data_IF_604786320600
#
_entry.id   IF_604786320600
#
_cell.length_a   1.000
_cell.length_b   1.000
_cell.length_c   1.000
_cell.angle_alpha   90.00
_cell.angle_beta   90.00
_cell.angle_gamma   90.00
#
_symmetry.space_group_name_H-M   'P 1'
#
loop_
_entity.id
_entity.type
_entity.pdbx_description
1 polymer ?
#
# COMPACT_ATOMS: atom_id res chain seq x y z
N UNK A 1 4.58 -12.45 -3.68
CA UNK A 1 5.82 -11.12 -4.13
C UNK A 1 6.61 -12.04 -5.48
N UNK A 2 7.46 -13.16 -5.02
CA UNK A 2 7.72 -13.26 -6.71
C UNK A 2 7.14 -14.13 -7.36
N UNK A 3 6.43 -14.88 -7.18
CA UNK A 3 5.75 -15.23 -8.09
C UNK A 3 5.12 -14.30 -9.38
N UNK A 4 4.09 -13.15 -8.75
CA UNK A 4 4.23 -12.13 -9.48
C UNK A 4 4.81 -11.37 -10.13
N UNK A 5 6.17 -11.02 -9.84
CA UNK A 5 7.04 -10.18 -10.82
C UNK A 5 7.29 -11.45 -12.39
N UNK A 6 7.11 -12.16 -12.30
CA UNK A 6 7.43 -12.95 -13.73
C UNK A 6 6.41 -12.49 -15.06
N UNK A 7 4.67 -12.06 -13.96
CA UNK A 7 3.94 -11.80 -14.76
C UNK A 7 4.41 -9.74 -15.44
N UNK A 8 4.58 -9.73 -14.06
CA UNK A 8 5.04 -8.14 -14.32
C UNK A 8 5.73 -7.61 -15.45
N UNK A 9 6.82 -8.59 -15.25
CA UNK A 9 7.82 -8.53 -15.98
C UNK A 9 7.52 -8.37 -17.65
N UNK A 10 6.41 -9.90 -17.70
CA UNK A 10 5.84 -9.79 -19.42
C UNK A 10 5.22 -8.96 -19.53
N UNK A 11 4.52 -7.85 -18.62
CA UNK A 11 3.51 -6.96 -19.12
C UNK A 11 4.15 -5.32 -19.22
N UNK A 12 5.08 -5.52 -18.60
CA UNK A 12 6.33 -4.21 -18.79
C UNK A 12 6.67 -4.50 -20.34
N UNK A 13 7.14 -5.43 -20.86
CA UNK A 13 7.66 -5.45 -22.07
C UNK A 13 6.25 -5.98 -22.93
N UNK A 14 5.39 -5.53 -22.66
CA UNK A 14 3.93 -5.01 -23.67
C UNK A 14 2.91 -3.83 -23.24
N UNK A 15 4.10 -3.30 -22.89
CA UNK A 15 3.77 -1.46 -22.61
C UNK A 15 3.34 -1.15 -21.11
N UNK A 16 3.75 -1.96 -20.09
CA UNK A 16 3.07 -1.89 -18.63
C UNK A 16 2.65 -3.07 -17.91
N UNK A 17 2.79 -2.60 -16.82
CA UNK A 17 1.85 -3.50 -15.76
C UNK A 17 1.02 -2.35 -14.94
N UNK A 18 -0.25 -3.65 -14.97
CA UNK A 18 -1.70 -2.70 -13.95
C UNK A 18 -1.09 -3.57 -12.29
N UNK A 19 -0.43 -4.60 -12.19
CA UNK A 19 -0.21 -5.50 -11.12
C UNK A 19 0.62 -4.68 -10.01
N UNK A 20 1.52 -4.14 -10.42
CA UNK A 20 2.53 -3.36 -9.73
C UNK A 20 1.94 -2.08 -8.82
N UNK A 21 1.04 -1.01 -9.32
CA UNK A 21 0.07 -0.54 -8.47
C UNK A 21 -0.70 -0.69 -7.80
N UNK A 22 -1.29 -2.35 -7.90
CA UNK A 22 -1.98 -2.30 -6.84
C UNK A 22 -1.13 -3.08 -5.82
N UNK A 23 0.02 -3.30 -5.95
CA UNK A 23 0.91 -3.98 -4.68
C UNK A 23 1.40 -2.88 -3.81
N UNK A 24 1.63 -1.72 -4.96
CA UNK A 24 2.08 -0.65 -3.99
C UNK A 24 0.87 0.17 -3.17
N UNK A 25 -0.57 -0.04 -3.57
CA UNK A 25 -1.62 0.19 -2.81
C UNK A 25 -2.09 -0.25 -1.85
N UNK A 26 -1.46 -1.98 -2.16
CA UNK A 26 -1.65 -2.71 -0.86
C UNK A 26 -0.90 -2.27 0.33
N UNK A 27 0.47 -2.52 0.11
CA UNK A 27 1.28 -1.77 1.13
C UNK A 27 1.28 -0.50 1.69
N UNK A 28 1.41 0.49 0.87
CA UNK A 28 0.21 1.95 1.54
C UNK A 28 -0.64 1.53 2.03
N UNK A 29 -2.08 1.06 2.24
CA UNK A 29 -3.20 0.64 2.69
C UNK A 29 -2.59 0.00 4.47
N UNK A 30 -1.73 -1.11 4.29
CA UNK A 30 -1.11 -1.84 5.52
C UNK A 30 -0.36 -1.05 6.05
N UNK A 31 0.52 0.00 6.00
CA UNK A 31 1.06 0.82 6.67
C UNK A 31 0.15 1.94 7.26
N UNK A 32 -0.94 2.15 6.43
CA UNK A 32 -2.05 3.31 7.04
C UNK A 32 -2.86 2.67 8.14
N UNK A 33 -3.22 1.68 8.24
CA UNK A 33 -3.90 1.05 8.76
C UNK A 33 -3.07 0.54 9.89
N UNK A 34 -2.05 0.31 10.39
CA UNK A 34 -0.60 0.31 11.18
C UNK A 34 -0.31 1.69 11.87
N UNK A 35 -0.71 2.68 11.39
CA UNK A 35 -0.55 4.39 12.04
C UNK A 35 -1.86 4.46 12.42
N UNK A 36 -3.26 3.98 12.02
CA UNK A 36 -4.58 4.36 12.67
C UNK A 36 -4.57 3.79 14.22
N UNK A 37 -3.67 2.62 14.51
CA UNK A 37 -3.41 2.09 15.76
C UNK A 37 -2.86 2.80 16.71
N UNK A 38 -1.69 3.97 16.05
CA UNK A 38 -1.46 5.12 16.80
C UNK A 38 -2.47 5.60 17.26
N UNK A 39 -3.81 5.68 16.95
CA UNK A 39 -4.47 6.89 16.98
C UNK A 39 -5.74 6.17 18.14
N UNK A 40 -6.03 4.74 17.73
CA UNK A 40 -6.44 4.36 18.63
C UNK A 40 -6.14 3.80 19.65
N UNK A 41 -5.12 3.57 19.84
CA UNK A 41 -4.09 2.89 21.38
C UNK A 41 -3.25 4.11 21.79
N UNK A 42 -4.21 5.22 21.33
CA UNK A 42 -3.23 6.52 22.34
C UNK A 42 -2.34 6.47 23.47
N UNK A 43 -3.02 6.00 24.52
CA UNK A 43 -2.38 5.66 25.78
C UNK A 43 -1.49 4.45 26.26
N UNK A 44 -1.32 4.17 25.54
CA UNK A 44 -0.43 2.44 25.23
C UNK A 44 1.02 2.78 24.58
N UNK A 45 1.75 3.31 25.48
CA UNK A 45 2.99 4.04 24.89
C UNK A 45 3.82 2.76 24.10
N UNK A 46 3.84 1.65 24.61
CA UNK A 46 4.11 0.03 23.34
C UNK A 46 3.59 -0.07 21.92
N UNK A 47 2.44 -0.62 22.29
CA UNK A 47 1.92 0.38 21.09
C UNK A 47 2.04 0.95 19.93
N UNK A 48 2.16 2.16 20.15
CA UNK A 48 2.51 3.35 19.62
C UNK A 48 3.68 3.10 19.06
N UNK A 49 4.42 2.64 19.88
CA UNK A 49 5.91 2.81 19.55
C UNK A 49 6.02 2.01 18.63
N UNK A 50 5.62 0.64 18.41
CA UNK A 50 5.44 -0.70 17.41
C UNK A 50 4.97 -0.33 16.13
N UNK A 51 3.56 0.18 16.18
CA UNK A 51 2.65 1.19 14.73
C UNK A 51 3.31 1.96 14.48
N UNK A 52 4.09 2.77 15.00
CA UNK A 52 4.80 3.80 14.34
C UNK A 52 5.69 3.45 13.53
N UNK A 53 6.71 2.87 13.84
CA UNK A 53 7.90 2.07 13.35
C UNK A 53 7.71 0.86 12.42
N UNK A 54 6.59 0.56 12.53
CA UNK A 54 6.03 -0.63 11.80
C UNK A 54 5.12 -0.23 10.76
N UNK A 55 4.54 1.30 10.76
CA UNK A 55 3.87 1.87 9.56
C UNK A 55 4.65 2.81 8.61
N UNK A 56 6.07 3.65 9.51
CA UNK A 56 6.89 3.73 8.57
C UNK A 56 7.69 2.77 7.56
N UNK A 57 8.05 1.58 8.04
CA UNK A 57 8.71 0.42 6.92
C UNK A 57 7.81 0.24 6.57
N UNK A 58 6.49 0.20 6.40
CA UNK A 58 5.64 -0.51 5.49
C UNK A 58 5.14 0.83 4.65
N UNK A 59 5.39 2.26 4.62
CA UNK A 59 5.08 2.97 3.57
C UNK A 59 6.73 3.47 3.09
N UNK A 60 8.20 2.36 3.29
CA UNK A 60 9.01 1.98 2.69
C UNK A 60 9.36 1.59 1.83
N UNK A 61 7.86 0.20 1.71
CA UNK A 61 7.58 -1.04 1.29
C UNK A 61 8.19 -2.06 2.03
N UNK A 62 8.92 -2.29 3.19
CA UNK A 62 9.30 -3.53 4.12
C UNK A 62 7.69 -3.28 5.09
N UNK A 63 6.45 -4.04 4.57
CA UNK A 63 5.50 -4.20 5.14
C UNK A 63 5.27 -5.33 6.03
N UNK A 64 6.15 -6.09 5.93
CA UNK A 64 6.37 -7.31 7.72
C UNK A 64 5.68 -7.33 8.60
N UNK A 65 6.43 -6.00 9.39
CA UNK A 65 6.26 -5.91 10.67
C UNK A 65 4.63 -4.82 10.38
N UNK A 66 4.12 -4.22 9.86
CA UNK A 66 2.96 -3.95 10.09
C UNK A 66 1.77 -4.82 9.77
N UNK A 67 2.41 -6.12 8.75
CA UNK A 67 1.09 -6.86 8.49
C UNK A 67 0.94 -7.77 10.00
N UNK A 68 2.04 -8.49 10.45
CA UNK A 68 2.11 -9.37 11.20
C UNK A 68 2.20 -8.67 12.87
N UNK A 69 2.78 -7.70 12.94
CA UNK A 69 2.86 -6.82 13.93
C UNK A 69 2.27 -6.15 14.97
N UNK A 70 0.98 -5.93 13.63
CA UNK A 70 0.16 -4.92 14.39
C UNK A 70 -0.75 -5.57 13.55
N UNK A 71 -1.49 -5.54 12.37
CA UNK A 71 -2.48 -5.80 11.57
C UNK A 71 -3.40 -6.70 11.89
N UNK A 72 -2.76 -8.38 11.51
CA UNK A 72 -3.02 -9.36 12.06
C UNK A 72 -3.47 -9.59 13.50
N UNK A 73 -2.32 -9.12 13.69
CA UNK A 73 -2.02 -9.14 15.91
C UNK A 73 -3.75 -8.84 16.18
N UNK A 74 -4.11 -7.27 15.58
CA UNK A 74 -5.54 -6.98 16.23
C UNK A 74 -6.33 -7.07 15.42
N UNK A 75 -6.50 -7.73 14.13
CA UNK A 75 -7.60 -8.08 13.02
C UNK A 75 -8.35 -6.72 12.10
N UNK A 76 -8.89 -5.73 13.48
CA UNK A 76 -9.15 -4.90 12.82
C UNK A 76 -8.93 -4.21 11.32
N UNK A 77 -7.14 -3.57 11.86
CA UNK A 77 -6.47 -2.85 11.21
C UNK A 77 -5.97 -3.59 9.68
N UNK A 78 -6.18 -4.90 10.17
CA UNK A 78 -6.60 -5.86 8.61
C UNK A 78 -7.07 -5.72 7.99
N UNK A 79 -8.45 -5.91 8.67
CA UNK A 79 -10.02 -5.71 8.08
C UNK A 79 -9.74 -3.71 7.47
N UNK A 80 -9.52 -2.99 7.85
CA UNK A 80 -9.34 -2.26 6.96
C UNK A 80 -8.62 -1.75 6.00
N UNK A 81 -7.14 -2.05 6.39
CA UNK A 81 -6.21 -1.92 5.09
C UNK A 81 -7.37 -2.95 4.01
N UNK A 82 -7.02 -4.10 4.05
CA UNK A 82 -8.33 -4.78 3.09
C UNK A 82 -9.13 -4.05 2.41
N UNK A 83 -10.60 -3.14 2.96
CA UNK A 83 -11.06 -2.67 2.24
C UNK A 83 -10.85 -1.20 1.61
N UNK A 84 -9.60 -0.27 1.95
CA UNK A 84 -8.66 0.40 1.91
C UNK A 84 -8.31 0.60 0.45
N UNK A 85 -7.20 -0.85 0.17
CA UNK A 85 -6.53 -1.53 -0.73
C UNK A 85 -7.80 -1.97 -1.27
N UNK A 86 -8.75 -2.59 -1.50
CA UNK A 86 -9.67 -2.81 -2.81
C UNK A 86 -10.37 -1.51 -3.38
N UNK A 87 -10.54 -0.66 -2.09
CA UNK A 87 -11.31 0.56 -3.20
C UNK A 87 -9.99 1.43 -4.24
N UNK A 88 -9.03 1.68 -3.55
CA UNK A 88 -7.63 2.11 -4.24
C UNK A 88 -7.10 1.00 -5.37
N UNK A 89 -7.34 0.48 -5.17
CA UNK A 89 -7.13 -0.58 -6.46
C UNK A 89 -8.38 -0.67 -7.65
N UNK A 90 -9.85 0.03 -7.06
CA UNK A 90 -10.97 -0.14 -7.77
C UNK A 90 -10.38 1.42 -8.83
N UNK A 91 -9.94 2.27 -8.14
CA UNK A 91 -9.96 3.70 -8.35
C UNK A 91 -8.34 3.51 -9.57
N UNK A 92 -7.24 2.70 -9.11
CA UNK A 92 -6.16 2.58 -9.84
C UNK A 92 -6.52 2.13 -11.64
N UNK A 93 -7.39 0.76 -11.02
CA UNK A 93 -7.87 0.36 -12.71
C UNK A 93 -8.87 0.51 -13.33
N UNK A 94 -9.87 1.64 -12.95
CA UNK A 94 -10.67 1.98 -13.74
C UNK A 94 -10.08 3.43 -14.39
N UNK A 95 -8.79 3.92 -13.75
CA UNK A 95 -7.88 4.91 -14.56
C UNK A 95 -6.64 4.59 -15.36
N UNK A 96 -7.11 3.32 -15.77
CA UNK A 96 -6.03 2.58 -16.41
C UNK A 96 -4.82 2.65 -15.96
N UNK A 97 -4.28 3.23 -14.71
CA UNK A 97 -2.87 3.02 -14.28
C UNK A 97 -1.96 2.20 -14.37
N UNK A 98 -1.03 2.20 -15.35
CA UNK A 98 0.19 1.38 -15.64
C UNK A 98 1.94 1.64 -15.01
N UNK A 99 2.50 0.73 -14.23
CA UNK A 99 4.09 1.17 -14.45
C UNK A 99 4.80 0.61 -15.08
N UNK A 100 5.80 1.28 -15.73
CA UNK A 100 6.89 1.05 -16.69
C UNK A 100 7.62 -0.08 -15.52
N UNK A 101 7.67 -0.23 -14.36
CA UNK A 101 8.50 -1.25 -13.66
C UNK A 101 8.24 -1.85 -12.38
N UNK A 102 8.87 -2.31 -12.10
CA UNK A 102 8.97 -3.03 -10.67
C UNK A 102 9.63 -2.12 -9.91
N UNK A 103 8.98 -1.67 -9.34
CA UNK A 103 9.77 -0.20 -8.31
C UNK A 103 9.56 -0.30 -6.72
N UNK A 104 9.63 0.35 -5.60
CA UNK A 104 9.67 0.67 -4.03
C UNK A 104 7.99 0.17 -4.48
N UNK A 105 7.91 -0.98 -3.60
CA UNK A 105 6.49 -1.18 -2.58
C UNK A 105 5.87 0.21 -1.62
N UNK A 106 6.25 1.16 -1.12
CA UNK A 106 5.72 1.94 -0.72
C UNK A 106 5.28 3.10 -1.44
N UNK A 107 5.13 4.57 -0.26
CA UNK A 107 4.43 5.36 -0.82
C UNK A 107 5.74 6.18 -2.13
N UNK A 108 7.12 5.90 -1.98
CA UNK A 108 7.74 6.01 -3.48
C UNK A 108 7.56 5.06 -4.46
N UNK A 109 6.42 4.31 -4.61
CA UNK A 109 6.16 3.27 -5.85
C UNK A 109 5.64 4.56 -7.17
N UNK A 110 4.95 5.55 -6.60
CA UNK A 110 4.79 6.50 -7.56
C UNK A 110 5.48 6.47 -8.73
N UNK A 111 6.82 6.67 -8.32
CA UNK A 111 7.90 6.92 -9.24
C UNK A 111 8.41 5.73 -10.29
N UNK A 112 7.94 4.51 -10.46
CA UNK A 112 7.80 3.53 -10.80
C UNK A 112 6.46 3.50 -12.08
N UNK A 113 5.67 4.31 -11.32
CA UNK A 113 4.11 4.36 -12.89
C UNK A 113 4.69 5.77 -13.86
N UNK A 114 4.10 4.89 -14.82
CA UNK A 114 3.55 6.07 -15.99
C UNK A 114 3.78 7.48 -15.46
N UNK A 115 4.52 8.36 -16.19
CA UNK A 115 4.18 9.68 -15.61
C UNK A 115 2.45 10.02 -15.92
N UNK A 116 2.11 9.82 -17.34
CA UNK A 116 0.97 10.23 -17.46
C UNK A 116 0.13 9.87 -16.30
N UNK A 117 0.14 8.94 -15.58
CA UNK A 117 -0.68 8.14 -14.74
C UNK A 117 -0.86 8.51 -12.99
N UNK A 118 0.42 9.47 -13.36
CA UNK A 118 0.65 9.92 -11.87
C UNK A 118 -0.23 10.54 -10.85
N UNK A 119 -1.44 11.50 -11.50
CA UNK A 119 -2.20 11.78 -10.63
C UNK A 119 -3.60 10.60 -10.20
N UNK A 120 -4.23 10.03 -11.22
CA UNK A 120 -4.95 9.33 -10.82
C UNK A 120 -4.02 8.05 -9.45
N UNK A 121 -3.01 7.66 -9.63
CA UNK A 121 -2.34 6.63 -9.05
C UNK A 121 -2.05 7.59 -7.23
N UNK A 122 -1.65 8.97 -7.34
CA UNK A 122 -1.94 9.40 -6.24
C UNK A 122 -2.79 9.55 -5.52
N UNK A 123 -4.22 9.99 -6.10
CA UNK A 123 -5.57 10.13 -6.21
C UNK A 123 -6.00 8.53 -5.38
N UNK A 124 -5.88 7.57 -6.27
CA UNK A 124 -5.56 6.10 -5.24
C UNK A 124 -4.95 5.53 -4.17
N UNK A 125 -3.85 6.52 -3.92
CA UNK A 125 -2.85 6.60 -2.49
C UNK A 125 -3.30 7.20 -1.47
N UNK A 126 -4.26 8.46 -1.97
CA UNK A 126 -4.84 9.59 -0.86
C UNK A 126 -6.24 7.94 -0.19
N UNK A 127 -6.62 7.70 -1.26
CA UNK A 127 -8.13 6.64 -0.73
C UNK A 127 -7.40 5.78 -0.02
N UNK A 128 -6.05 4.33 -0.21
CA UNK A 128 -5.52 3.66 0.55
C UNK A 128 -4.94 4.30 1.85
N UNK A 129 -4.93 5.50 1.94
CA UNK A 129 -3.84 6.05 3.09
C UNK A 129 -5.50 6.55 4.19
N UNK A 130 -6.51 7.34 3.06
CA UNK A 130 -7.24 8.00 4.65
C UNK A 130 -8.32 6.74 4.33
N UNK A 131 -8.52 5.60 3.94
CA UNK A 131 -9.89 4.65 4.45
C UNK A 131 -9.67 3.74 5.56
N UNK A 132 -7.87 2.88 5.54
CA UNK A 132 -7.72 2.14 6.59
C UNK A 132 -7.48 3.46 7.86
N UNK A 133 -7.49 4.91 7.97
CA UNK A 133 -7.38 5.61 9.41
C UNK A 133 -8.74 5.69 9.75
N UNK A 134 -9.91 5.67 9.02
CA UNK A 134 -11.14 6.15 9.46
C UNK A 134 -11.97 4.60 10.18
#
# INVERSE_FOLDING_TARGET
>A
HHTFIAVDLQLIANGGTMIWPLIALSNIAQGASAVAMLIIYKKNARIKSIAASAGISAWLGVTEPAMFGINLKYKYPFVAALIGSALAAVVSIMSGVLANSIGVGGLPGFLAIQPQYWVPFIIAMGVAVVVPII
#
